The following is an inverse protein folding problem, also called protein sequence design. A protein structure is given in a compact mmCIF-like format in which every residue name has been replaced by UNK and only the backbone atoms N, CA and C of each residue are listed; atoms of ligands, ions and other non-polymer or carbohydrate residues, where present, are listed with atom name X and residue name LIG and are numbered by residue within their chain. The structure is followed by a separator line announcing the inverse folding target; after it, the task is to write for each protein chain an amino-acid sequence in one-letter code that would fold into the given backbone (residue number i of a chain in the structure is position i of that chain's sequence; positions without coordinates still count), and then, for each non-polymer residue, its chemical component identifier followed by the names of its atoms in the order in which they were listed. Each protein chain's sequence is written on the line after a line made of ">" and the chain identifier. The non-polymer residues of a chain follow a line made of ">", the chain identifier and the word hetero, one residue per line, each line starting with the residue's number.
data_IF_846377194296
#
_entry.id   IF_846377194296
#
_cell.length_a   1.000
_cell.length_b   1.000
_cell.length_c   1.000
_cell.angle_alpha   90.00
_cell.angle_beta   90.00
_cell.angle_gamma   90.00
#
_symmetry.space_group_name_H-M   'P 1'
#
loop_
_entity.id
_entity.type
_entity.pdbx_description
1 polymer ?
#
# COMPACT_ATOMS: atom_id res chain seq x y z
N UNK A 1 -3.27 12.70 -0.92
CA UNK A 1 -2.64 11.44 -0.23
C UNK A 1 -3.20 11.36 1.53
N UNK A 2 -4.00 12.07 2.04
CA UNK A 2 -4.50 11.17 3.03
C UNK A 2 -6.28 10.48 2.90
N UNK A 3 -6.27 9.45 2.13
CA UNK A 3 -7.08 8.43 2.47
C UNK A 3 -7.44 8.17 4.00
N UNK A 4 -8.39 9.56 4.48
CA UNK A 4 -8.65 9.44 6.02
C UNK A 4 -9.55 8.52 6.54
N UNK A 5 -10.29 8.00 5.74
CA UNK A 5 -10.76 6.61 5.87
C UNK A 5 -10.44 5.09 5.00
N UNK A 6 -9.14 5.23 4.97
CA UNK A 6 -8.65 4.00 4.63
C UNK A 6 -7.93 3.09 5.89
N UNK A 7 -8.88 2.27 6.28
CA UNK A 7 -8.13 1.35 7.42
C UNK A 7 -7.01 0.21 6.90
N UNK A 8 -5.74 0.18 7.22
CA UNK A 8 -4.59 -1.11 7.13
C UNK A 8 -5.22 -2.07 7.71
N UNK A 9 -4.78 -3.34 6.74
CA UNK A 9 -4.68 -4.47 8.01
C UNK A 9 -3.15 -4.44 8.38
N UNK A 10 -3.16 -4.76 9.95
CA UNK A 10 -1.98 -4.90 10.34
C UNK A 10 -1.60 -6.40 10.54
N UNK A 11 -0.09 -6.66 10.93
CA UNK A 11 0.66 -7.81 10.80
C UNK A 11 2.08 -7.48 11.45
N UNK A 12 2.48 -8.52 12.12
CA UNK A 12 3.68 -8.57 12.69
C UNK A 12 5.08 -8.69 12.21
N UNK A 13 5.76 -7.98 12.05
CA UNK A 13 7.60 -8.61 11.76
C UNK A 13 8.22 -9.24 12.62
N UNK A 14 8.55 -10.45 12.76
CA UNK A 14 9.14 -11.00 13.72
C UNK A 14 10.66 -11.29 13.30
N UNK A 15 11.52 -10.37 14.34
CA UNK A 15 13.07 -10.28 13.72
C UNK A 15 13.71 -11.64 13.99
N UNK A 16 14.88 -11.52 13.64
CA UNK A 16 15.86 -12.69 13.83
C UNK A 16 15.83 -13.15 15.48
N UNK A 17 16.29 -11.65 16.27
CA UNK A 17 15.90 -11.79 17.96
C UNK A 17 14.86 -12.23 18.38
N UNK A 18 13.84 -12.64 17.95
CA UNK A 18 12.33 -12.82 18.09
C UNK A 18 11.44 -12.12 18.35
N UNK A 19 12.04 -10.12 18.51
CA UNK A 19 11.26 -9.31 18.71
C UNK A 19 10.27 -9.22 17.81
N UNK A 20 8.70 -8.68 18.39
CA UNK A 20 7.41 -8.41 17.34
C UNK A 20 7.42 -6.88 17.27
N UNK A 21 7.17 -6.34 16.15
CA UNK A 21 6.58 -5.18 15.62
C UNK A 21 5.98 -5.63 14.59
N UNK A 22 5.00 -3.80 15.15
CA UNK A 22 3.50 -4.11 13.98
C UNK A 22 4.19 -3.90 12.73
N UNK A 23 3.56 -3.94 11.60
CA UNK A 23 3.22 -3.69 10.50
C UNK A 23 2.09 -3.40 9.95
N UNK A 24 1.97 -2.52 8.63
CA UNK A 24 0.48 -2.24 8.07
C UNK A 24 0.80 -2.67 6.53
N UNK A 25 0.10 -3.29 6.42
CA UNK A 25 -0.08 -3.78 4.79
C UNK A 25 -0.55 -2.68 4.25
N UNK A 26 0.18 -1.85 2.65
CA UNK A 26 -0.16 -1.30 1.78
C UNK A 26 -1.07 -1.05 1.69
N UNK A 27 -1.92 0.29 1.66
CA UNK A 27 -3.38 0.25 1.01
C UNK A 27 -3.40 1.11 -0.54
N UNK A 28 -1.93 1.63 -1.05
CA UNK A 28 -1.78 1.79 -2.27
C UNK A 28 -0.45 1.93 -2.26
N UNK A 29 0.56 2.11 -3.19
CA UNK A 29 1.66 2.00 -3.37
C UNK A 29 2.38 3.59 -3.55
N UNK A 30 1.21 4.09 -3.18
CA UNK A 30 1.34 6.24 -3.40
C UNK A 30 2.56 6.48 -2.84
N UNK A 31 3.05 6.16 -1.38
CA UNK A 31 3.80 6.30 -0.83
C UNK A 31 5.52 6.22 -1.40
N UNK A 32 5.46 5.07 -1.84
CA UNK A 32 6.78 4.50 -2.42
C UNK A 32 6.97 4.80 -3.53
N UNK A 33 5.64 5.04 -4.93
CA UNK A 33 5.85 5.98 -5.85
C UNK A 33 6.43 6.98 -6.07
N UNK A 34 5.74 8.14 -4.72
CA UNK A 34 6.21 9.20 -4.51
C UNK A 34 7.56 10.04 -4.28
N UNK A 35 8.00 8.68 -3.50
CA UNK A 35 9.80 8.11 -3.27
C UNK A 35 9.84 8.69 -4.21
N UNK A 36 10.12 7.84 -5.59
CA UNK A 36 10.54 7.73 -6.51
C UNK A 36 10.06 8.83 -7.41
N UNK A 37 9.25 9.46 -7.45
CA UNK A 37 9.17 10.65 -8.18
C UNK A 37 10.10 11.55 -7.91
N UNK A 38 10.11 11.44 -6.20
CA UNK A 38 10.95 12.69 -5.77
C UNK A 38 12.13 12.47 -6.18
N UNK A 39 12.97 11.07 -6.36
CA UNK A 39 14.33 10.55 -7.08
C UNK A 39 14.53 10.70 -8.41
N UNK A 40 13.89 11.54 -8.81
CA UNK A 40 13.95 11.99 -10.31
C UNK A 40 13.20 11.29 -11.19
N UNK A 41 12.52 9.77 -11.07
CA UNK A 41 10.98 8.83 -11.77
C UNK A 41 10.52 9.66 -12.45
N UNK A 42 10.15 10.21 -13.92
CA UNK A 42 8.91 11.09 -14.37
C UNK A 42 7.68 9.91 -14.69
N UNK A 43 8.24 8.66 -15.15
CA UNK A 43 6.94 7.68 -15.99
C UNK A 43 6.90 6.97 -15.18
N UNK A 44 6.31 6.33 -14.09
CA UNK A 44 6.35 4.98 -13.46
C UNK A 44 4.73 4.51 -13.63
N UNK A 45 4.76 3.17 -13.18
CA UNK A 45 3.40 2.21 -13.00
C UNK A 45 4.14 1.24 -12.04
N UNK A 46 2.91 1.12 -11.19
CA UNK A 46 2.64 0.08 -10.30
C UNK A 46 1.78 -0.87 -10.65
N UNK A 47 2.01 -2.66 -10.35
CA UNK A 47 0.93 -3.03 -10.69
C UNK A 47 1.34 -4.08 -9.89
N UNK A 48 -0.27 -4.16 -9.03
CA UNK A 48 0.28 -5.37 -7.90
C UNK A 48 -0.58 -5.46 -6.18
N UNK A 49 -0.53 -6.39 -5.56
CA UNK A 49 -1.58 -6.41 -4.82
C UNK A 49 -1.52 -5.37 -3.57
N UNK A 50 -2.70 -4.90 -3.24
CA UNK A 50 -3.36 -3.63 -2.14
C UNK A 50 -4.23 -4.45 -1.57
N UNK A 51 -4.34 -3.98 -0.28
CA UNK A 51 -5.17 -4.60 0.99
C UNK A 51 -5.59 -3.40 1.78
N UNK A 52 -6.88 -3.57 1.64
CA UNK A 52 -7.73 -2.43 2.33
C UNK A 52 -8.54 -2.90 3.53
N UNK A 53 -8.63 -2.59 4.51
CA UNK A 53 -9.47 -3.30 5.74
C UNK A 53 -10.66 -2.33 5.73
N UNK A 54 -11.58 -3.34 6.57
CA UNK A 54 -13.28 -3.11 6.23
C UNK A 54 -13.56 -2.60 4.95
N UNK A 55 -13.24 -3.11 3.78
CA UNK A 55 -13.73 -2.63 2.52
C UNK A 55 -14.02 -3.92 2.14
N UNK A 56 -15.34 -4.71 2.39
CA UNK A 56 -16.47 -5.75 1.77
C UNK A 56 -17.43 -5.72 1.38
N UNK A 57 -17.22 -5.39 0.29
CA UNK A 57 -19.19 -5.89 -0.45
C UNK A 57 -18.89 -6.64 -1.91
N UNK A 58 -20.50 -6.41 -2.11
CA UNK A 58 -20.64 -7.25 -4.04
C UNK A 58 -19.44 -6.37 -4.93
N UNK A 59 -18.89 -5.10 -4.55
CA UNK A 59 -17.96 -4.74 -5.81
C UNK A 59 -16.58 -3.86 -4.92
N UNK A 60 -16.02 -5.39 -3.57
CA UNK A 60 -15.20 -4.59 -3.28
C UNK A 60 -14.78 -5.64 -2.32
N UNK A 61 -13.41 -6.20 -2.44
CA UNK A 61 -12.64 -7.23 -1.86
C UNK A 61 -11.62 -6.98 -0.91
N UNK A 62 -11.47 -6.99 0.16
CA UNK A 62 -10.36 -6.63 0.95
C UNK A 62 -8.91 -6.92 0.54
N UNK A 63 -8.62 -7.21 -0.37
CA UNK A 63 -6.97 -7.89 -1.27
C UNK A 63 -7.76 -7.78 -2.48
N UNK A 64 -7.25 -6.53 -3.60
CA UNK A 64 -7.08 -6.55 -4.79
C UNK A 64 -6.29 -5.86 -5.93
N UNK A 65 -5.80 -6.37 -6.67
CA UNK A 65 -5.30 -5.77 -7.45
C UNK A 65 -5.07 -4.46 -8.06
N UNK A 66 -4.01 -3.57 -8.04
CA UNK A 66 -4.07 -1.96 -8.12
C UNK A 66 -3.29 -1.74 -9.31
N UNK A 67 -3.80 -1.01 -10.38
CA UNK A 67 -2.38 -0.32 -11.29
C UNK A 67 -2.96 1.22 -10.71
N UNK A 68 -1.50 1.59 -10.60
CA UNK A 68 -1.35 2.92 -10.18
C UNK A 68 0.10 3.60 -10.95
N UNK A 69 -0.27 4.89 -11.77
CA UNK A 69 0.35 5.11 -12.58
C UNK A 69 1.05 6.68 -12.31
N UNK A 70 1.98 7.22 -12.49
CA UNK A 70 2.60 8.77 -12.05
C UNK A 70 3.22 8.84 -13.48
N UNK A 71 3.17 10.74 -14.27
CA UNK A 71 3.85 11.08 -14.77
C UNK A 71 3.78 12.35 -14.57
N UNK A 72 5.04 13.23 -14.43
CA UNK A 72 5.34 14.34 -14.22
C UNK A 72 5.72 15.03 -15.76
#
# INVERSE_FOLDING_TARGET
>A
GNEAHLAAFATEAIGTDGARQPLYLHTSPEFACKKLLAAGERRIFSLGPVWRNRERGPLHHPEFTMLEWYRV
#
